data_IF_316517095481
#
_entry.id   IF_316517095481
#
_cell.length_a   1.000
_cell.length_b   1.000
_cell.length_c   1.000
_cell.angle_alpha   90.00
_cell.angle_beta   90.00
_cell.angle_gamma   90.00
#
_symmetry.space_group_name_H-M   'P 1'
#
loop_
_entity.id
_entity.type
_entity.pdbx_description
1 polymer ?
#
# COMPACT_ATOMS: atom_id res chain seq x y z
N UNK A 1 13.91 -6.72 6.44
CA UNK A 1 13.27 -8.50 6.49
C UNK A 1 12.38 -8.60 7.04
N UNK A 2 11.56 -8.92 6.76
CA UNK A 2 10.28 -9.80 7.57
C UNK A 2 8.85 -8.62 7.54
N UNK A 3 7.77 -8.50 8.63
CA UNK A 3 7.32 -7.66 8.58
C UNK A 3 7.36 -6.62 9.75
N UNK A 4 6.33 -5.39 9.74
CA UNK A 4 6.19 -4.15 10.62
C UNK A 4 5.51 -3.21 10.24
N UNK A 5 5.13 -2.19 11.09
CA UNK A 5 4.31 -1.20 11.08
C UNK A 5 5.50 0.14 10.84
N UNK A 6 4.84 1.52 10.04
CA UNK A 6 5.61 2.01 10.22
C UNK A 6 4.58 3.50 10.12
N UNK A 7 4.70 4.58 10.44
CA UNK A 7 3.88 5.69 10.53
C UNK A 7 4.06 7.11 9.90
N UNK A 8 4.31 7.44 9.11
CA UNK A 8 4.40 8.37 8.41
C UNK A 8 4.27 9.56 9.12
N UNK A 9 5.09 10.71 8.79
CA UNK A 9 4.70 11.64 9.36
C UNK A 9 3.58 12.66 9.13
N UNK A 10 3.12 12.27 7.81
CA UNK A 10 1.72 13.10 7.73
C UNK A 10 0.37 12.32 7.83
N UNK A 11 0.56 11.65 8.56
CA UNK A 11 -0.50 10.49 9.28
C UNK A 11 -1.04 9.32 8.59
N UNK A 12 -0.11 9.41 7.57
CA UNK A 12 -0.88 7.51 7.01
C UNK A 12 -0.03 6.72 7.70
N UNK A 13 -0.17 5.35 7.08
CA UNK A 13 1.19 3.87 8.11
C UNK A 13 0.76 2.57 7.36
N UNK A 14 1.68 2.04 7.15
CA UNK A 14 2.02 1.13 6.34
C UNK A 14 2.30 -0.33 7.30
N UNK A 15 1.44 -1.52 7.39
CA UNK A 15 1.49 -2.45 8.00
C UNK A 15 1.95 -3.38 7.01
N UNK A 16 2.93 -4.49 7.02
CA UNK A 16 3.17 -5.16 5.82
C UNK A 16 4.77 -5.82 6.12
N UNK A 17 4.83 -6.66 4.88
CA UNK A 17 6.05 -7.24 4.82
C UNK A 17 7.46 -5.98 4.45
N UNK A 18 8.50 -6.32 4.81
CA UNK A 18 9.54 -5.21 4.52
C UNK A 18 11.03 -5.95 4.05
N UNK A 19 11.38 -5.66 3.33
CA UNK A 19 12.82 -5.75 2.50
C UNK A 19 13.92 -5.21 2.16
N UNK A 20 15.33 -4.81 2.57
CA UNK A 20 16.35 -3.93 2.71
C UNK A 20 15.66 -2.51 2.69
N UNK A 21 14.81 -2.50 3.89
CA UNK A 21 14.72 -1.35 4.16
C UNK A 21 13.43 -0.25 3.39
N UNK A 22 12.59 -1.21 2.60
CA UNK A 22 11.34 -0.81 1.81
C UNK A 22 10.06 -2.07 2.06
N UNK A 23 9.39 -1.14 2.02
CA UNK A 23 7.98 -2.36 1.95
C UNK A 23 8.19 -2.99 0.47
N UNK A 24 7.90 -4.77 0.66
CA UNK A 24 7.80 -5.49 -0.18
C UNK A 24 7.20 -6.78 0.13
N UNK A 25 6.13 -7.25 -0.72
CA UNK A 25 5.67 -8.59 -0.09
C UNK A 25 3.99 -7.73 0.25
N UNK A 26 3.70 -8.36 0.62
CA UNK A 26 2.08 -8.15 0.99
C UNK A 26 1.81 -7.03 2.03
N UNK A 27 0.70 -6.11 1.96
CA UNK A 27 0.90 -5.00 2.93
C UNK A 27 -0.24 -4.37 2.85
N UNK A 28 -0.08 -3.30 3.70
CA UNK A 28 -1.90 -2.63 3.75
C UNK A 28 -0.90 -1.05 4.10
N UNK A 29 -1.40 0.03 3.24
CA UNK A 29 -1.37 0.83 3.70
C UNK A 29 -2.43 2.21 3.71
N UNK A 30 -2.42 2.46 4.88
CA UNK A 30 -3.46 3.79 4.83
C UNK A 30 -2.91 5.57 5.35
N UNK A 31 -4.00 6.10 4.38
CA UNK A 31 -3.41 7.15 4.20
C UNK A 31 -4.69 7.74 4.89
N UNK A 32 -4.11 9.24 5.24
CA UNK A 32 -4.83 10.10 6.52
C UNK A 32 -5.96 11.06 5.68
N UNK A 33 -6.07 10.79 4.26
CA UNK A 33 -7.53 11.22 3.77
C UNK A 33 -8.71 9.90 3.53
N UNK A 34 -8.85 9.44 4.22
CA UNK A 34 -9.57 7.85 4.16
C UNK A 34 -9.12 7.58 3.03
N UNK A 35 -8.36 7.22 2.37
CA UNK A 35 -8.11 6.07 1.22
C UNK A 35 -7.24 5.24 1.97
N UNK A 36 -6.93 3.92 1.26
CA UNK A 36 -6.06 3.00 2.16
C UNK A 36 -5.70 2.18 0.33
N UNK A 37 -4.98 1.36 0.47
CA UNK A 37 -4.00 0.52 -0.62
C UNK A 37 -3.81 -1.31 0.39
N UNK A 38 -4.35 -2.22 -0.65
CA UNK A 38 -4.40 -3.44 0.13
C UNK A 38 -4.15 -4.46 -0.72
N UNK A 39 -2.24 -4.70 -0.89
CA UNK A 39 -2.33 -5.84 -1.89
C UNK A 39 -0.67 -6.03 -1.70
N UNK A 40 0.13 -6.16 -2.84
CA UNK A 40 1.39 -6.46 -3.33
C UNK A 40 2.35 -4.97 -3.19
N UNK A 41 3.49 -4.86 -2.76
CA UNK A 41 4.09 -3.70 -2.72
C UNK A 41 5.79 -4.14 -3.31
N UNK A 42 6.23 -4.02 -4.45
CA UNK A 42 7.16 -4.16 -4.80
C UNK A 42 8.21 -2.80 -4.30
N UNK A 43 9.27 -2.54 -3.98
CA UNK A 43 10.26 -1.62 -3.51
C UNK A 43 10.08 -0.38 -3.43
N UNK A 44 9.08 -0.22 -2.36
CA UNK A 44 8.30 0.66 -1.87
C UNK A 44 7.20 1.31 -2.55
N UNK A 45 6.79 0.51 -3.68
CA UNK A 45 5.88 0.84 -4.46
C UNK A 45 4.37 -0.19 -4.74
N UNK A 46 3.48 0.38 -4.79
CA UNK A 46 2.39 -0.64 -4.95
C UNK A 46 2.28 -1.11 -6.04
N UNK A 47 2.43 -2.48 -6.16
CA UNK A 47 2.22 -3.30 -7.16
C UNK A 47 1.01 -4.14 -7.91
N UNK A 48 0.47 -5.39 -7.17
CA UNK A 48 -0.64 -6.05 -7.42
C UNK A 48 -1.46 -5.83 -6.33
N UNK A 49 -2.83 -4.90 -6.55
CA UNK A 49 -3.64 -4.67 -5.21
C UNK A 49 -4.96 -3.60 -5.81
N UNK A 50 -5.38 -3.07 -4.45
CA UNK A 50 -6.79 -2.56 -4.89
C UNK A 50 -6.40 -1.22 -3.94
N UNK A 51 -7.30 -0.69 -4.11
CA UNK A 51 -6.69 0.88 -3.97
C UNK A 51 -8.83 1.62 -3.29
N UNK A 52 -8.53 1.83 -1.65
CA UNK A 52 -10.15 2.03 -1.39
C UNK A 52 -10.03 3.40 -1.55
N UNK A 53 -11.30 4.13 -1.26
CA UNK A 53 -11.77 5.21 -0.70
C UNK A 53 -12.82 4.83 0.15
N UNK A 54 -13.22 5.66 1.10
CA UNK A 54 -14.25 5.60 1.97
C UNK A 54 -14.82 4.00 1.89
N UNK A 55 -14.16 3.00 2.01
CA UNK A 55 -14.77 1.38 1.74
C UNK A 55 -15.18 1.23 0.21
N UNK A 56 -14.79 2.09 -0.66
CA UNK A 56 -14.93 1.79 -2.21
C UNK A 56 -13.96 1.09 -2.96
N UNK A 57 -13.94 1.01 -3.95
CA UNK A 57 -12.54 0.63 -4.85
C UNK A 57 -12.70 1.33 -5.77
N UNK A 58 -11.44 2.77 -5.67
CA UNK A 58 -11.16 3.58 -6.99
C UNK A 58 -10.35 3.22 -7.84
N UNK A 59 -9.34 2.39 -7.03
CA UNK A 59 -7.77 2.21 -8.08
C UNK A 59 -7.48 0.73 -8.43
N UNK A 60 -6.91 0.02 -9.17
CA UNK A 60 -6.64 -1.05 -9.15
C UNK A 60 -4.92 -0.82 -9.55
N UNK A 61 -4.05 -1.53 -9.01
CA UNK A 61 -2.54 -1.39 -9.20
C UNK A 61 -2.22 -3.06 -10.14
N UNK A 62 -1.74 -3.23 -11.07
CA UNK A 62 -1.14 -4.56 -12.00
C UNK A 62 -0.18 -4.20 -12.78
N UNK A 63 1.07 -5.16 -11.84
CA UNK A 63 1.99 -5.09 -12.14
C UNK A 63 2.53 -3.16 -11.88
N UNK A 64 2.50 -2.84 -11.13
CA UNK A 64 3.06 -1.24 -10.82
C UNK A 64 2.08 -0.17 -11.64
N UNK A 65 1.32 -0.76 -12.48
CA UNK A 65 0.43 0.60 -13.05
C UNK A 65 -0.87 0.88 -12.68
N UNK A 66 -1.25 1.82 -12.43
CA UNK A 66 -2.42 2.08 -11.95
C UNK A 66 -3.72 2.23 -13.08
N UNK A 67 -4.99 1.19 -12.97
CA UNK A 67 -5.85 1.35 -13.52
C UNK A 67 -7.30 2.06 -12.48
N UNK A 68 -7.69 2.90 -13.06
CA UNK A 68 -8.40 3.83 -12.24
C UNK A 68 -9.99 3.13 -12.58
N UNK A 69 -10.77 2.90 -11.69
CA UNK A 69 -12.09 2.04 -12.04
C UNK A 69 -13.23 3.21 -12.29
#
# INVERSE_FOLDING_TARGET
NGQGTYTFPSGGKYVGEWKDGRENGQGKRTFPDGRKYIGEFKDGKEWNGTGYKNGEIVVRFVNGKQIEQ
#
